data_IF_463443937537
#
_entry.id   IF_463443937537
#
_cell.length_a   1.000
_cell.length_b   1.000
_cell.length_c   1.000
_cell.angle_alpha   90.00
_cell.angle_beta   90.00
_cell.angle_gamma   90.00
#
_symmetry.space_group_name_H-M   'P 1'
#
loop_
_entity.id
_entity.type
_entity.pdbx_description
1 polymer ?
#
# COMPACT_ATOMS: atom_id res chain seq x y z
N UNK A 1 19.52 25.21 -24.34
CA UNK A 1 19.35 24.08 -23.66
C UNK A 1 19.26 24.50 -21.64
N UNK A 2 18.65 24.73 -20.94
CA UNK A 2 19.35 24.79 -19.42
C UNK A 2 19.28 23.32 -19.42
N UNK A 3 20.16 22.72 -18.50
CA UNK A 3 20.98 21.50 -17.91
C UNK A 3 20.56 21.94 -16.48
N UNK A 4 19.34 21.37 -16.30
CA UNK A 4 18.56 21.70 -15.11
C UNK A 4 19.70 20.32 -14.00
N UNK A 5 19.80 20.69 -12.73
CA UNK A 5 20.71 19.87 -11.99
C UNK A 5 20.07 18.60 -11.96
N UNK A 6 20.91 17.49 -12.17
CA UNK A 6 19.79 16.13 -11.48
C UNK A 6 19.87 15.80 -10.52
N UNK A 7 18.93 15.23 -9.96
CA UNK A 7 18.19 14.75 -8.97
C UNK A 7 19.14 14.19 -8.15
N UNK A 8 19.32 14.88 -6.44
CA UNK A 8 20.26 14.34 -5.93
C UNK A 8 20.11 12.93 -5.15
N UNK A 9 21.36 12.37 -5.03
CA UNK A 9 21.54 10.84 -4.76
C UNK A 9 20.61 10.19 -3.61
N UNK A 10 20.28 10.94 -2.95
CA UNK A 10 19.81 10.87 -1.51
C UNK A 10 18.16 10.46 -2.16
N UNK A 11 17.78 11.51 -2.81
CA UNK A 11 15.95 11.70 -2.99
C UNK A 11 16.29 10.28 -4.26
N UNK A 12 17.37 9.67 -4.99
CA UNK A 12 16.94 8.60 -5.63
C UNK A 12 17.17 7.34 -5.07
N UNK A 13 17.93 7.59 -4.22
CA UNK A 13 17.97 5.89 -3.42
C UNK A 13 16.34 6.17 -2.02
N UNK A 14 16.28 6.66 -1.74
CA UNK A 14 15.01 7.33 -0.73
C UNK A 14 13.36 6.64 -1.72
N UNK A 15 13.21 7.55 -2.99
CA UNK A 15 12.47 6.57 -3.87
C UNK A 15 12.98 5.39 -4.37
N UNK A 16 13.42 4.92 -4.66
CA UNK A 16 13.75 3.52 -4.78
C UNK A 16 13.55 2.34 -3.73
N UNK A 17 13.67 2.93 -2.43
CA UNK A 17 13.42 2.26 -0.51
C UNK A 17 12.13 2.40 -0.70
N UNK A 18 11.29 3.44 -1.07
CA UNK A 18 10.25 3.39 -0.74
C UNK A 18 9.44 1.91 -1.83
N UNK A 19 9.76 2.57 -2.75
CA UNK A 19 9.47 1.62 -4.32
C UNK A 19 9.72 -0.26 -3.68
N UNK A 20 10.78 -0.35 -3.23
CA UNK A 20 11.50 -1.68 -2.52
C UNK A 20 10.40 -2.37 -1.50
N UNK A 21 9.98 -1.16 -0.47
CA UNK A 21 9.16 -1.38 0.46
C UNK A 21 7.60 -1.53 -0.36
N UNK A 22 7.08 -0.98 -1.12
CA UNK A 22 5.89 -1.14 -1.80
C UNK A 22 5.70 -2.51 -2.56
N UNK A 23 6.60 -2.98 -2.98
CA UNK A 23 6.94 -4.18 -3.62
C UNK A 23 6.97 -5.69 -2.75
N UNK A 24 7.61 -5.49 -1.19
CA UNK A 24 7.79 -6.29 -0.48
C UNK A 24 6.44 -6.86 -0.06
N UNK A 25 5.52 -5.54 0.04
CA UNK A 25 3.97 -5.34 0.85
C UNK A 25 3.44 -6.20 -0.39
N UNK A 26 3.50 -5.93 -1.59
CA UNK A 26 2.67 -6.49 -2.66
C UNK A 26 2.37 -8.13 -2.18
N UNK A 27 3.99 -8.25 -2.55
CA UNK A 27 4.03 -9.92 -2.43
C UNK A 27 4.12 -10.35 -1.58
N UNK A 28 3.67 -9.93 -0.52
CA UNK A 28 3.10 -10.48 1.11
C UNK A 28 1.57 -10.64 1.27
N UNK A 29 0.78 -9.21 0.34
CA UNK A 29 -0.79 -9.49 0.36
C UNK A 29 -0.81 -10.75 -0.90
N UNK A 30 -0.21 -10.73 -2.12
CA UNK A 30 -0.94 -11.43 -3.40
C UNK A 30 -0.08 -13.02 -3.35
N UNK A 31 0.75 -12.70 -2.54
CA UNK A 31 1.60 -15.09 -2.01
C UNK A 31 1.19 -15.14 -0.99
N UNK A 32 1.97 -14.55 0.03
CA UNK A 32 1.57 -14.60 1.72
C UNK A 32 0.12 -15.11 2.46
N UNK A 33 -0.48 -13.97 1.81
CA UNK A 33 -1.79 -13.35 2.67
C UNK A 33 -2.49 -15.13 2.86
N UNK A 34 -2.72 -15.47 1.95
CA UNK A 34 -3.73 -16.76 1.82
C UNK A 34 -2.78 -18.13 2.50
N UNK A 35 -1.33 -18.30 2.77
CA UNK A 35 -0.66 -19.15 3.15
C UNK A 35 -0.48 -19.12 4.90
N UNK A 36 -0.50 -17.85 5.05
CA UNK A 36 -0.60 -17.24 6.80
C UNK A 36 -2.02 -17.27 7.12
N UNK A 37 -2.95 -17.43 6.72
CA UNK A 37 -4.12 -17.65 7.16
C UNK A 37 -4.84 -18.70 7.05
N UNK A 38 -4.56 -19.87 6.14
CA UNK A 38 -4.76 -20.82 5.75
C UNK A 38 -4.05 -22.11 7.10
N UNK A 39 -2.55 -21.82 6.72
CA UNK A 39 -1.34 -22.43 7.19
C UNK A 39 -0.73 -22.18 8.39
N UNK A 40 -1.02 -20.73 8.63
CA UNK A 40 -0.32 -20.70 10.09
C UNK A 40 -1.78 -20.23 11.03
N UNK A 41 -2.41 -19.57 10.55
CA UNK A 41 -3.86 -19.16 11.98
C UNK A 41 -4.61 -20.36 11.71
N UNK A 42 -4.69 -21.72 10.78
CA UNK A 42 -5.34 -22.54 10.64
C UNK A 42 -7.29 -22.37 10.53
N UNK A 43 -7.28 -20.90 9.59
CA UNK A 43 -8.76 -20.43 9.03
C UNK A 43 -8.76 -21.99 7.64
N UNK A 44 -10.26 -22.29 7.67
CA UNK A 44 -10.48 -23.10 6.62
C UNK A 44 -10.56 -22.06 5.30
N UNK A 45 -9.86 -23.05 4.26
CA UNK A 45 -9.84 -22.43 2.83
C UNK A 45 -11.09 -21.11 2.33
N UNK A 46 -12.41 -21.76 2.98
CA UNK A 46 -13.50 -20.72 2.33
C UNK A 46 -13.22 -19.21 3.32
N UNK A 47 -12.94 -19.33 4.46
CA UNK A 47 -12.91 -17.89 5.27
C UNK A 47 -11.45 -17.24 4.60
N UNK A 48 -10.38 -18.06 5.10
CA UNK A 48 -9.06 -17.53 4.03
C UNK A 48 -9.27 -16.53 2.85
N UNK A 49 -9.91 -17.48 1.63
CA UNK A 49 -10.73 -16.52 0.79
C UNK A 49 -11.67 -15.51 0.73
N UNK A 50 -12.76 -15.57 1.66
CA UNK A 50 -13.54 -13.96 2.09
C UNK A 50 -13.07 -12.91 2.54
N UNK A 51 -11.44 -13.17 3.42
CA UNK A 51 -10.46 -12.58 3.58
C UNK A 51 -10.15 -11.58 1.96
N UNK A 52 -9.75 -12.38 1.63
CA UNK A 52 -8.82 -11.85 0.38
C UNK A 52 -9.83 -11.43 -0.59
N UNK A 53 -11.13 -11.87 -0.70
CA UNK A 53 -12.12 -11.44 -1.67
C UNK A 53 -12.76 -9.84 -1.21
N UNK A 54 -12.73 -9.55 0.36
CA UNK A 54 -13.27 -8.58 0.88
C UNK A 54 -12.06 -7.31 0.64
N UNK A 55 -10.63 -7.78 0.48
CA UNK A 55 -9.55 -6.67 0.20
C UNK A 55 -9.68 -6.43 -1.15
N UNK A 56 -9.90 -7.99 -2.40
CA UNK A 56 -10.06 -7.25 -3.67
C UNK A 56 -11.33 -6.13 -3.96
N UNK A 57 -12.11 -6.34 -3.08
CA UNK A 57 -13.64 -5.41 -3.15
C UNK A 57 -13.47 -4.13 -2.59
N UNK A 58 -12.72 -3.97 -1.25
CA UNK A 58 -12.19 -3.27 -1.12
C UNK A 58 -11.13 -1.71 -1.86
N UNK A 59 -9.87 -2.65 -2.64
CA UNK A 59 -9.14 -2.31 -3.73
C UNK A 59 -10.04 -1.43 -4.76
N UNK A 60 -10.63 -2.42 -5.37
CA UNK A 60 -11.41 -1.86 -6.59
C UNK A 60 -12.31 -0.81 -6.42
N UNK A 61 -12.42 -0.84 -5.46
CA UNK A 61 -13.37 0.89 -4.83
C UNK A 61 -12.65 1.79 -4.17
N UNK A 62 -11.47 1.43 -3.84
CA UNK A 62 -10.49 2.77 -3.00
C UNK A 62 -9.78 3.17 -4.38
N UNK A 63 -8.94 2.55 -5.38
CA UNK A 63 -8.60 3.06 -6.03
C UNK A 63 -8.91 3.97 -7.17
N UNK A 64 -10.21 4.09 -7.59
CA UNK A 64 -10.92 5.10 -8.17
C UNK A 64 -10.87 6.26 -7.53
N UNK A 65 -11.45 6.15 -6.08
CA UNK A 65 -11.66 7.09 -5.02
C UNK A 65 -10.91 7.88 -4.89
N UNK A 66 -9.59 7.35 -4.34
CA UNK A 66 -8.16 8.01 -3.74
C UNK A 66 -7.80 8.68 -5.32
N UNK A 67 -7.91 7.99 -6.51
CA UNK A 67 -7.28 8.97 -7.71
C UNK A 67 -7.91 10.14 -8.17
N UNK A 68 -9.69 10.26 -7.63
CA UNK A 68 -10.16 10.97 -7.81
C UNK A 68 -10.01 12.03 -6.58
N UNK A 69 -9.78 11.52 -5.88
CA UNK A 69 -9.62 12.52 -4.69
C UNK A 69 -8.29 13.19 -4.27
N UNK A 70 -6.79 12.44 -4.96
CA UNK A 70 -5.42 12.79 -4.96
C UNK A 70 -5.97 13.86 -5.88
N UNK A 71 -6.73 13.54 -7.55
CA UNK A 71 -6.44 14.53 -7.98
C UNK A 71 -6.80 16.07 -7.61
N UNK A 72 -8.40 16.43 -7.25
CA UNK A 72 -8.78 17.33 -6.59
C UNK A 72 -8.16 17.91 -5.26
N UNK A 73 -7.42 17.42 -4.33
CA UNK A 73 -7.31 18.04 -3.10
C UNK A 73 -6.21 18.31 -3.21
N UNK A 74 -5.39 19.76 -3.28
CA UNK A 74 -4.41 20.71 -2.75
C UNK A 74 -3.52 20.26 -2.04
N UNK A 75 -3.18 19.12 -1.18
CA UNK A 75 -2.46 18.88 0.02
C UNK A 75 -2.80 18.94 0.89
N UNK A 76 -2.66 18.14 2.19
CA UNK A 76 -2.47 18.62 3.72
C UNK A 76 -0.97 19.53 4.12
N UNK A 77 -0.98 20.62 3.81
CA UNK A 77 -0.03 21.60 4.52
C UNK A 77 1.66 21.21 3.73
N UNK A 78 1.92 22.33 3.32
CA UNK A 78 3.14 22.62 2.73
C UNK A 78 4.24 21.53 2.15
N UNK A 79 3.71 20.12 2.19
CA UNK A 79 4.33 19.02 1.68
C UNK A 79 4.08 18.60 0.08
N UNK A 80 3.33 19.65 -0.25
CA UNK A 80 2.52 19.71 -1.81
C UNK A 80 1.42 17.83 -2.01
N UNK A 81 0.68 18.14 -2.74
CA UNK A 81 -0.48 17.15 -2.80
C UNK A 81 0.15 15.38 -3.02
N UNK A 82 0.89 15.32 -4.15
CA UNK A 82 1.29 13.66 -3.95
C UNK A 82 1.82 13.32 -3.10
N UNK A 83 3.04 14.26 -2.38
CA UNK A 83 3.93 13.69 -0.93
C UNK A 83 2.61 13.41 0.41
N UNK A 84 1.70 14.42 0.42
CA UNK A 84 0.97 14.44 1.32
C UNK A 84 0.19 13.04 0.77
N UNK A 85 -0.76 12.28 0.05
CA UNK A 85 -1.38 11.29 -0.47
C UNK A 85 -0.32 10.06 -0.01
N UNK A 86 0.84 10.19 -0.27
CA UNK A 86 1.85 9.09 -0.52
C UNK A 86 2.16 8.84 1.47
N UNK A 87 2.15 10.02 2.33
CA UNK A 87 2.65 9.66 3.13
C UNK A 87 1.24 9.14 3.92
N UNK A 88 0.01 9.84 4.02
CA UNK A 88 -1.19 9.03 4.32
C UNK A 88 -1.42 7.73 4.14
N UNK A 89 -1.47 7.24 3.04
CA UNK A 89 -0.79 5.84 2.34
C UNK A 89 0.33 5.13 3.51
N UNK A 90 0.90 5.17 3.33
CA UNK A 90 2.16 5.12 3.93
C UNK A 90 1.79 4.32 5.53
N UNK A 91 1.00 5.54 5.96
CA UNK A 91 0.93 5.15 7.73
C UNK A 91 -0.02 4.16 7.45
N UNK A 92 -0.87 4.77 6.85
CA UNK A 92 -2.39 3.63 6.68
C UNK A 92 -1.83 2.19 6.70
N UNK A 93 -0.85 1.77 5.65
CA UNK A 93 -0.16 0.54 5.66
C UNK A 93 0.41 0.36 7.19
N UNK A 94 1.58 1.09 7.34
CA UNK A 94 2.48 0.53 8.31
C UNK A 94 1.49 -0.21 9.79
N UNK A 95 -0.03 1.28 10.07
CA UNK A 95 -0.43 0.76 11.21
C UNK A 95 -1.67 -0.12 10.67
N UNK A 96 -1.72 -0.86 10.08
CA UNK A 96 -2.80 -2.03 9.40
C UNK A 96 -1.46 -3.14 9.50
N UNK A 97 -0.88 -3.31 8.54
CA UNK A 97 0.17 -4.38 8.48
C UNK A 97 0.12 -5.18 9.67
N UNK A 98 1.10 -4.55 10.56
CA UNK A 98 1.30 -5.37 11.46
C UNK A 98 -0.29 -6.49 12.05
N UNK A 99 -1.08 -5.46 12.18
CA UNK A 99 -2.53 -6.52 12.65
C UNK A 99 -3.14 -7.57 12.28
N UNK A 100 -2.56 -7.35 10.86
CA UNK A 100 -3.46 -8.95 9.74
C UNK A 100 -1.93 -9.70 9.47
N UNK A 101 -1.11 -9.49 9.84
CA UNK A 101 0.11 -10.77 10.43
C UNK A 101 0.38 -11.21 11.30
N UNK A 102 -0.52 -10.35 12.55
CA UNK A 102 -0.50 -10.69 13.86
C UNK A 102 -1.66 -12.37 13.63
N UNK A 103 -1.54 -12.78 15.23
CA UNK A 103 -2.71 -13.64 15.69
C UNK A 103 -3.77 -12.53 16.31
N UNK A 104 -5.03 -12.53 16.29
CA UNK A 104 -6.10 -11.55 16.98
C UNK A 104 -5.87 -11.86 18.17
N UNK A 105 -6.13 -9.76 18.78
CA UNK A 105 -5.89 -9.79 19.84
C UNK A 105 -6.92 -10.60 20.70
N UNK A 106 -6.61 -11.78 21.66
CA UNK A 106 -7.69 -11.88 22.38
C UNK A 106 -8.62 -12.68 21.98
N UNK A 107 -8.81 -13.78 20.64
CA UNK A 107 -8.71 -14.76 20.60
C UNK A 107 -8.36 -16.01 21.08
N UNK A 108 -8.99 -16.88 21.87
CA UNK A 108 -8.76 -18.14 22.47
C UNK A 108 -9.22 -19.49 21.30
N UNK A 109 -8.45 -20.81 21.64
CA UNK A 109 -8.61 -21.76 20.91
C UNK A 109 -10.56 -21.88 21.00
N UNK A 110 -11.17 -21.75 21.49
CA UNK A 110 -12.89 -22.28 21.31
C UNK A 110 -13.20 -20.75 20.71
N UNK A 111 -12.79 -19.54 20.06
CA UNK A 111 -13.20 -18.68 19.24
C UNK A 111 -13.69 -18.82 17.65
N UNK A 112 -15.03 -18.62 17.20
CA UNK A 112 -15.16 -19.12 16.27
C UNK A 112 -14.68 -18.03 15.32
N UNK A 113 -14.40 -18.67 13.53
CA UNK A 113 -13.31 -18.11 12.54
C UNK A 113 -14.73 -17.14 12.62
N UNK A 114 -15.94 -16.84 12.38
CA UNK A 114 -16.36 -15.29 12.11
C UNK A 114 -15.61 -14.80 12.49
N UNK A 115 -15.50 -14.53 14.15
CA UNK A 115 -15.51 -13.41 15.01
C UNK A 115 -14.05 -12.99 14.17
N UNK A 116 -13.21 -13.87 14.22
CA UNK A 116 -11.63 -13.62 13.40
C UNK A 116 -12.46 -12.81 12.02
N UNK A 117 -13.62 -13.09 11.51
CA UNK A 117 -13.00 -12.15 9.95
C UNK A 117 -13.49 -10.81 10.66
N UNK A 118 -14.54 -10.41 11.21
CA UNK A 118 -15.21 -9.61 11.81
C UNK A 118 -13.91 -8.95 12.34
N UNK A 119 -12.65 -9.21 13.03
CA UNK A 119 -11.59 -8.43 13.45
C UNK A 119 -10.30 -8.11 12.13
N UNK A 120 -10.30 -8.77 11.64
CA UNK A 120 -9.35 -8.48 10.11
C UNK A 120 -10.11 -7.92 9.12
N UNK A 121 -11.33 -8.01 8.95
CA UNK A 121 -12.32 -6.91 7.50
C UNK A 121 -11.40 -5.21 7.78
N UNK A 122 -11.74 -5.25 9.20
CA UNK A 122 -11.33 -3.35 8.95
C UNK A 122 -10.09 -3.20 8.46
N UNK A 123 -8.63 -3.81 9.18
CA UNK A 123 -7.32 -3.60 8.88
C UNK A 123 -7.24 -4.17 7.62
N UNK A 124 -7.87 -4.97 6.78
CA UNK A 124 -7.67 -5.43 5.50
C UNK A 124 -8.63 -4.14 4.73
N UNK A 125 -9.30 -3.07 4.83
CA UNK A 125 -10.03 -1.91 4.44
C UNK A 125 -8.85 -1.52 4.30
N UNK A 126 -8.61 -0.79 5.44
CA UNK A 126 -8.00 0.34 5.82
C UNK A 126 -6.52 -0.28 5.02
N UNK A 127 -5.84 -1.39 4.84
CA UNK A 127 -4.63 -1.41 4.31
C UNK A 127 -4.47 -1.44 2.83
N UNK A 128 -5.86 -1.60 2.19
CA UNK A 128 -6.13 -2.13 0.79
C UNK A 128 -6.28 -0.15 0.61
N UNK A 129 -7.04 0.55 1.48
CA UNK A 129 -6.94 2.77 1.14
C UNK A 129 -5.70 2.99 1.16
N UNK A 130 -4.76 2.72 2.25
CA UNK A 130 -3.48 2.89 2.20
C UNK A 130 -2.44 2.30 1.32
N UNK A 131 -3.32 0.85 0.21
CA UNK A 131 -2.10 0.35 -0.63
C UNK A 131 -2.30 1.02 -2.23
N UNK A 132 -3.59 1.50 -2.24
CA UNK A 132 -4.40 2.66 -3.44
C UNK A 132 -3.51 3.72 -3.16
N UNK A 133 -3.48 4.69 -2.14
CA UNK A 133 -3.12 6.37 -1.60
C UNK A 133 -1.33 5.83 -1.91
N UNK A 134 -0.87 4.85 -1.27
CA UNK A 134 0.79 5.30 -1.77
C UNK A 134 1.14 4.42 -3.35
N UNK A 135 0.29 3.46 -3.97
CA UNK A 135 0.58 3.43 -5.15
C UNK A 135 0.19 4.33 -6.24
N UNK A 136 -0.65 4.99 -6.01
CA UNK A 136 -1.57 5.83 -7.20
C UNK A 136 -0.14 7.24 -7.07
N UNK A 137 -0.20 7.56 -5.95
CA UNK A 137 0.52 8.64 -5.22
C UNK A 137 2.31 8.89 -5.85
N UNK A 138 2.65 7.25 -5.67
CA UNK A 138 4.24 6.92 -5.91
C UNK A 138 4.37 7.12 -7.66
N UNK A 139 3.23 6.20 -8.31
CA UNK A 139 3.47 6.42 -10.03
C UNK A 139 3.65 7.78 -10.43
N UNK A 140 2.21 8.56 -9.78
CA UNK A 140 2.42 10.03 -10.30
C UNK A 140 3.43 10.95 -9.73
N UNK A 141 4.44 10.12 -8.90
CA UNK A 141 5.33 11.10 -8.95
C UNK A 141 6.57 11.23 -9.69
N UNK A 142 6.54 10.19 -10.37
CA UNK A 142 7.68 9.95 -11.56
C UNK A 142 7.35 10.82 -12.66
N UNK A 143 6.84 11.35 -13.00
CA UNK A 143 6.91 12.65 -14.57
C UNK A 143 7.31 13.63 -13.54
N UNK A 144 6.38 14.23 -12.54
CA UNK A 144 7.23 15.55 -12.24
C UNK A 144 8.71 15.50 -11.00
N UNK A 145 9.25 14.53 -10.93
CA UNK A 145 10.39 14.31 -10.36
C UNK A 145 11.75 14.39 -12.12
N UNK A 146 10.85 13.77 -13.08
CA UNK A 146 11.65 13.49 -13.77
C UNK A 146 11.53 14.84 -15.00
N UNK A 147 12.55 15.58 -14.99
CA UNK A 147 11.94 16.92 -15.78
C UNK A 147 13.13 16.88 -17.09
N UNK A 148 13.95 15.56 -17.23
CA UNK A 148 14.43 14.75 -18.66
C UNK A 148 13.87 13.66 -19.08
N UNK A 149 13.80 13.33 -20.51
CA UNK A 149 13.76 12.07 -20.68
C UNK A 149 14.57 10.55 -20.11
N UNK A 150 15.97 11.00 -20.26
CA UNK A 150 16.61 10.22 -19.25
C UNK A 150 16.78 10.31 -18.12
N UNK A 151 15.90 10.95 -17.12
CA UNK A 151 15.67 11.15 -15.73
C UNK A 151 14.97 10.32 -15.57
N UNK A 152 13.95 10.19 -16.35
CA UNK A 152 12.42 9.30 -16.25
C UNK A 152 13.37 7.66 -16.94
N UNK A 153 14.18 7.01 -17.61
CA UNK A 153 14.55 6.10 -17.23
C UNK A 153 15.45 5.86 -16.21
N UNK A 154 16.37 6.32 -15.94
CA UNK A 154 17.02 6.10 -14.76
C UNK A 154 15.78 5.78 -13.69
N UNK A 155 15.38 6.40 -13.24
CA UNK A 155 14.05 6.32 -12.21
C UNK A 155 13.19 5.26 -12.56
N UNK A 156 13.03 4.80 -13.42
CA UNK A 156 11.90 3.67 -14.24
C UNK A 156 13.05 2.39 -14.07
N UNK A 157 14.48 2.56 -14.02
CA UNK A 157 14.96 1.38 -13.83
C UNK A 157 15.93 1.65 -12.83
N UNK A 158 15.93 2.15 -11.20
CA UNK A 158 16.15 1.67 -10.25
C UNK A 158 14.76 1.47 -9.35
N UNK A 159 13.58 1.19 -10.26
CA UNK A 159 11.90 0.48 -9.57
C UNK A 159 12.43 -1.30 -9.74
#
# INVERSE_FOLDING_TARGET
MVDLPSLPLCQRLSFATGHFLNDLCASMWFTYFLVYFHSVLGFDSFYAGMLLLVGQIADGLCTPLVGYESDRHAGLLAYGRRKSWHLVGTLSVVLSFPFIFNPCLGCTLNTPQWVGLIYFIPFIVIFQFGWAATQISHLSLIPDLAQNDHDKVELTAFR
#
